data_IF_247236324824
#
_entry.id   IF_247236324824
#
_cell.length_a   1.000
_cell.length_b   1.000
_cell.length_c   1.000
_cell.angle_alpha   90.00
_cell.angle_beta   90.00
_cell.angle_gamma   90.00
#
_symmetry.space_group_name_H-M   'P 1'
#
loop_
_entity.id
_entity.type
_entity.pdbx_description
1 polymer ?
#
# COMPACT_ATOMS: atom_id res chain seq x y z
N UNK A 1 1.93 -7.21 -2.23
CA UNK A 1 1.70 -6.11 -1.53
C UNK A 1 0.18 -6.14 -1.71
N UNK A 2 -0.10 -5.47 -0.14
CA UNK A 2 -1.89 -5.42 -0.50
C UNK A 2 -2.10 -3.85 -0.01
N UNK A 3 -3.16 -3.54 -0.26
CA UNK A 3 -3.73 -2.04 1.06
C UNK A 3 -3.99 -1.76 1.74
N UNK A 4 -4.08 -1.06 2.51
CA UNK A 4 -4.96 -0.52 3.88
C UNK A 4 -6.34 -1.02 4.01
N UNK A 5 -7.05 -2.27 4.87
CA UNK A 5 -8.56 -2.42 4.23
C UNK A 5 -8.54 -3.60 3.97
N UNK A 6 -7.21 -4.38 3.30
CA UNK A 6 -7.76 -5.60 2.47
C UNK A 6 -7.91 -6.27 3.47
N UNK A 7 -8.56 -7.49 2.72
CA UNK A 7 -8.80 -8.78 3.20
C UNK A 7 -8.36 -10.01 2.80
N UNK A 8 -7.09 -10.67 3.39
CA UNK A 8 -6.40 -11.18 2.87
C UNK A 8 -6.33 -12.93 3.32
N UNK A 9 -6.84 -14.23 2.76
CA UNK A 9 -7.05 -15.27 3.27
C UNK A 9 -5.58 -15.71 3.57
N UNK A 10 -5.41 -15.95 4.51
CA UNK A 10 -4.32 -16.73 4.86
C UNK A 10 -4.49 -18.45 4.95
N UNK A 11 -4.12 -18.83 3.99
CA UNK A 11 -4.48 -20.64 3.55
C UNK A 11 -3.22 -21.22 4.27
N UNK A 12 -2.93 -22.61 4.63
CA UNK A 12 -2.00 -23.53 5.06
C UNK A 12 -2.92 -24.70 4.86
N UNK A 13 -3.27 -25.12 4.08
CA UNK A 13 -4.07 -26.09 3.99
C UNK A 13 -3.40 -27.02 2.80
N UNK A 14 -2.64 -26.56 2.16
CA UNK A 14 -2.18 -27.44 1.28
C UNK A 14 -0.24 -27.83 2.02
N UNK A 15 -0.16 -27.62 3.47
CA UNK A 15 0.58 -28.78 4.57
C UNK A 15 0.33 -29.72 4.78
N UNK A 16 1.32 -30.68 4.55
CA UNK A 16 1.41 -31.90 4.63
C UNK A 16 2.37 -32.99 5.62
N UNK A 17 1.91 -33.51 6.77
CA UNK A 17 2.80 -33.61 7.38
C UNK A 17 2.27 -35.51 7.66
N UNK A 18 3.94 -36.60 8.42
CA UNK A 18 3.38 -37.95 8.47
C UNK A 18 2.19 -37.92 9.39
N UNK A 19 2.51 -37.15 10.60
CA UNK A 19 1.40 -37.25 11.74
C UNK A 19 0.27 -35.99 11.19
N UNK A 20 -1.02 -36.66 12.64
CA UNK A 20 -1.91 -35.66 12.04
C UNK A 20 -1.77 -33.99 12.77
N UNK A 21 -2.12 -32.95 11.52
CA UNK A 21 -1.93 -31.61 12.27
C UNK A 21 -2.89 -31.53 13.24
N UNK A 22 -2.80 -31.20 14.65
CA UNK A 22 -3.69 -31.35 15.39
C UNK A 22 -3.51 -29.63 15.89
N UNK A 23 -3.07 -28.61 15.50
CA UNK A 23 -3.22 -26.90 15.88
C UNK A 23 -2.31 -26.54 14.66
N UNK A 24 -2.99 -25.30 14.14
CA UNK A 24 -2.36 -24.59 13.54
C UNK A 24 -2.93 -22.52 13.88
N UNK A 25 -1.93 -22.28 13.86
CA UNK A 25 -2.17 -20.64 14.10
C UNK A 25 -1.35 -19.38 13.38
N UNK A 26 -2.03 -18.45 12.95
CA UNK A 26 -1.49 -17.43 12.49
C UNK A 26 -0.91 -16.29 13.20
N UNK A 27 0.71 -16.05 13.09
CA UNK A 27 1.17 -14.55 13.84
C UNK A 27 1.32 -14.00 13.12
N UNK A 28 0.65 -12.59 13.53
CA UNK A 28 0.63 -11.91 12.40
C UNK A 28 1.46 -10.08 13.48
N UNK A 29 2.82 -10.03 12.93
CA UNK A 29 3.18 -9.07 13.55
C UNK A 29 3.50 -7.86 12.69
N UNK A 30 3.35 -6.76 13.24
CA UNK A 30 3.37 -5.28 12.46
C UNK A 30 5.10 -4.64 13.21
N UNK A 31 5.89 -5.06 12.09
CA UNK A 31 7.34 -4.59 12.01
C UNK A 31 7.69 -3.40 12.94
N UNK A 32 6.72 -1.71 12.89
CA UNK A 32 6.66 -1.27 13.35
C UNK A 32 6.80 -0.54 14.70
N UNK A 33 5.94 -1.35 14.86
CA UNK A 33 5.59 -1.67 16.49
C UNK A 33 5.88 -2.53 17.52
N UNK A 34 6.35 -3.86 16.82
CA UNK A 34 6.60 -5.01 17.47
C UNK A 34 4.79 -5.72 17.90
N UNK A 35 3.63 -5.45 17.65
CA UNK A 35 2.71 -5.68 17.83
C UNK A 35 2.23 -6.93 16.97
N UNK A 36 1.66 -7.88 18.08
CA UNK A 36 1.56 -9.01 17.44
C UNK A 36 -0.11 -9.57 18.01
N UNK A 37 -0.58 -10.66 16.83
CA UNK A 37 -2.07 -10.89 16.93
C UNK A 37 -1.45 -12.06 16.82
N UNK A 38 -2.63 -13.25 16.94
CA UNK A 38 -2.86 -14.60 16.61
C UNK A 38 -4.43 -15.05 15.86
N UNK A 39 -4.32 -15.36 15.50
CA UNK A 39 -5.71 -15.85 14.62
C UNK A 39 -5.61 -17.55 14.15
N UNK A 40 -6.16 -18.81 15.12
CA UNK A 40 -6.34 -19.89 15.33
C UNK A 40 -7.26 -20.42 13.90
N UNK A 41 -6.37 -21.48 13.31
CA UNK A 41 -6.90 -22.24 12.35
C UNK A 41 -6.04 -22.50 11.03
N UNK A 42 -6.19 -23.27 10.83
CA UNK A 42 -4.98 -23.77 8.98
C UNK A 42 -5.24 -22.85 8.02
N UNK A 43 -6.89 -22.57 7.47
CA UNK A 43 -7.40 -21.10 6.83
C UNK A 43 -8.33 -20.05 7.12
N UNK A 44 -7.77 -18.72 7.19
CA UNK A 44 -8.28 -18.02 8.29
C UNK A 44 -8.39 -16.74 7.25
N UNK A 45 -9.21 -15.73 7.13
CA UNK A 45 -9.09 -14.38 6.84
C UNK A 45 -8.77 -13.10 7.31
N UNK A 46 -7.69 -12.45 7.14
CA UNK A 46 -7.16 -11.49 7.99
C UNK A 46 -7.37 -10.08 7.09
N UNK A 47 -7.74 -9.13 7.80
CA UNK A 47 -7.75 -7.55 7.28
C UNK A 47 -6.62 -7.17 8.02
N UNK A 48 -5.75 -6.46 6.72
CA UNK A 48 -4.29 -5.28 7.00
C UNK A 48 -4.88 -3.95 7.52
N UNK A 49 -4.90 -3.36 8.02
CA UNK A 49 -5.61 -2.02 8.49
C UNK A 49 -4.43 -0.86 8.23
N UNK A 50 -3.49 -1.10 8.73
CA UNK A 50 -2.27 -0.19 8.82
C UNK A 50 -1.36 -0.54 7.47
N UNK A 51 -1.05 0.63 6.88
CA UNK A 51 0.27 0.58 6.38
C UNK A 51 1.81 0.29 6.96
N UNK A 52 2.44 -0.44 6.12
CA UNK A 52 3.83 -1.07 6.46
C UNK A 52 4.25 -2.34 6.36
N UNK A 53 4.98 -3.07 7.03
CA UNK A 53 5.31 -4.25 6.65
C UNK A 53 5.26 -5.28 8.24
N UNK A 54 4.67 -6.38 7.38
CA UNK A 54 3.81 -7.56 8.37
C UNK A 54 4.81 -8.98 8.60
N UNK A 55 4.80 -9.54 9.61
CA UNK A 55 5.75 -10.65 9.39
C UNK A 55 4.59 -11.69 9.65
N UNK A 56 4.42 -12.42 8.60
CA UNK A 56 2.99 -13.35 8.67
C UNK A 56 3.38 -14.69 8.99
N UNK A 57 3.48 -15.25 10.37
CA UNK A 57 3.93 -16.64 10.30
C UNK A 57 2.73 -17.91 10.65
N UNK A 58 2.87 -19.03 9.78
CA UNK A 58 2.12 -19.66 10.24
C UNK A 58 2.83 -20.77 11.22
N UNK A 59 2.26 -21.03 11.97
CA UNK A 59 2.58 -22.14 13.03
C UNK A 59 2.21 -23.33 13.06
N UNK A 60 2.34 -24.78 13.17
CA UNK A 60 1.55 -25.75 13.07
C UNK A 60 2.14 -26.91 14.13
N UNK A 61 1.41 -27.17 14.63
CA UNK A 61 1.74 -28.51 15.75
C UNK A 61 1.40 -29.91 15.34
N UNK A 62 1.71 -30.88 15.29
CA UNK A 62 1.33 -32.12 15.23
C UNK A 62 0.77 -33.19 16.22
N UNK A 63 0.20 -34.34 16.05
CA UNK A 63 0.12 -34.98 17.20
C UNK A 63 1.27 -35.76 17.97
N UNK A 64 2.29 -35.84 17.35
CA UNK A 64 3.58 -36.41 17.65
C UNK A 64 3.78 -35.87 19.01
N UNK A 65 4.45 -37.32 19.79
CA UNK A 65 4.23 -37.18 21.24
C UNK A 65 5.94 -36.76 21.29
N UNK A 66 7.03 -36.63 20.13
CA UNK A 66 8.53 -36.49 20.25
C UNK A 66 8.32 -34.63 20.57
N UNK A 67 9.56 -34.26 20.76
CA UNK A 67 9.90 -32.75 21.02
C UNK A 67 9.95 -31.60 19.57
N UNK A 68 9.55 -32.54 18.22
CA UNK A 68 9.74 -32.21 16.82
C UNK A 68 8.79 -31.87 16.00
N UNK A 69 7.72 -31.42 17.32
CA UNK A 69 5.98 -31.87 16.81
C UNK A 69 5.49 -30.54 16.01
N UNK A 70 6.35 -29.51 15.89
CA UNK A 70 6.12 -28.18 15.39
C UNK A 70 6.67 -27.69 14.70
N UNK A 71 5.98 -26.70 13.96
CA UNK A 71 6.88 -26.27 12.62
C UNK A 71 7.03 -24.86 12.27
N UNK A 72 7.35 -23.81 12.05
CA UNK A 72 6.32 -22.86 11.59
C UNK A 72 7.49 -22.13 10.42
N UNK A 73 6.54 -21.22 9.50
CA UNK A 73 7.02 -20.83 8.79
C UNK A 73 6.71 -18.93 8.53
N UNK A 74 7.10 -18.40 7.90
CA UNK A 74 7.19 -16.72 8.08
C UNK A 74 7.42 -16.35 6.70
N UNK A 75 6.04 -15.32 6.63
CA UNK A 75 6.30 -14.38 5.01
C UNK A 75 6.82 -12.90 5.57
N UNK A 76 7.37 -12.47 4.80
CA UNK A 76 7.20 -11.01 4.62
C UNK A 76 6.02 -10.54 3.76
N UNK A 77 5.17 -9.66 4.12
CA UNK A 77 3.61 -8.66 3.66
C UNK A 77 3.99 -7.41 3.65
N UNK A 78 4.25 -6.52 2.71
CA UNK A 78 3.99 -5.07 2.45
C UNK A 78 2.69 -4.59 2.22
N UNK A 79 2.21 -3.58 3.11
CA UNK A 79 0.90 -2.98 2.77
C UNK A 79 0.95 -1.65 2.34
N UNK A 80 0.81 -1.03 1.70
CA UNK A 80 0.99 0.32 1.12
C UNK A 80 -0.09 1.62 0.57
N UNK A 81 0.04 2.09 1.56
CA UNK A 81 -1.02 3.31 1.36
C UNK A 81 -0.62 4.09 0.25
N UNK A 82 -1.86 4.15 -0.61
CA UNK A 82 -1.82 5.44 -1.58
C UNK A 82 -1.84 6.78 -1.34
N UNK A 83 -0.77 7.36 -2.24
CA UNK A 83 -0.36 8.70 -1.61
C UNK A 83 -2.01 9.75 -1.72
N UNK A 84 -1.78 10.33 -0.82
CA UNK A 84 -2.71 11.77 -0.58
C UNK A 84 -2.42 12.56 -1.44
N UNK A 85 -3.39 13.32 -2.64
CA UNK A 85 -3.19 14.32 -3.59
C UNK A 85 -4.12 15.41 -2.63
N UNK A 86 -3.09 16.38 -2.56
CA UNK A 86 -3.78 17.91 -2.40
C UNK A 86 -3.11 18.78 -3.46
N UNK A 87 -3.92 19.28 -4.11
CA UNK A 87 -3.68 20.47 -5.11
C UNK A 87 -5.17 21.07 -5.64
N UNK A 88 -4.91 22.28 -6.12
CA UNK A 88 -6.30 22.96 -6.49
C UNK A 88 -6.30 23.62 -7.53
N UNK A 89 -7.04 23.89 -8.33
CA UNK A 89 -7.19 24.31 -9.72
C UNK A 89 -8.24 25.82 -9.97
N UNK A 90 -7.91 27.14 -10.07
CA UNK A 90 -9.28 27.75 -10.46
C UNK A 90 -9.80 27.54 -11.74
N UNK A 91 -11.43 27.84 -11.41
CA UNK A 91 -12.62 27.36 -12.36
C UNK A 91 -12.65 28.17 -13.74
N UNK A 92 -11.41 29.49 -13.49
CA UNK A 92 -11.31 29.51 -15.08
C UNK A 92 -10.06 30.76 -14.27
N UNK A 93 -9.12 30.90 -15.53
CA UNK A 93 -8.15 31.80 -15.25
C UNK A 93 -7.96 32.64 -17.38
N UNK A 94 -7.86 33.60 -17.08
CA UNK A 94 -7.70 34.46 -18.34
C UNK A 94 -6.47 34.17 -19.29
N UNK A 95 -6.87 34.03 -20.52
CA UNK A 95 -6.22 33.52 -21.52
C UNK A 95 -4.64 34.39 -21.51
N UNK A 96 -3.62 33.87 -21.79
CA UNK A 96 -2.24 34.75 -21.33
C UNK A 96 -1.90 34.57 -20.22
N UNK A 97 -2.32 34.08 -19.22
CA UNK A 97 -2.17 34.44 -17.33
C UNK A 97 -0.98 33.30 -16.58
N UNK A 98 -0.33 33.86 -16.03
CA UNK A 98 0.27 32.63 -15.47
C UNK A 98 -0.81 31.95 -14.22
N UNK A 99 -0.59 30.31 -14.90
CA UNK A 99 -1.59 29.67 -13.91
C UNK A 99 -0.31 28.76 -13.09
N UNK A 100 -0.56 28.52 -11.35
CA UNK A 100 0.23 27.81 -10.80
C UNK A 100 -0.54 26.72 -10.58
N UNK A 101 0.13 25.69 -10.61
CA UNK A 101 0.04 24.48 -10.31
C UNK A 101 0.98 24.07 -9.62
N UNK A 102 0.29 23.51 -8.02
CA UNK A 102 0.71 23.52 -6.74
C UNK A 102 0.44 21.93 -5.91
N UNK A 103 1.02 20.96 -6.19
CA UNK A 103 0.91 20.35 -5.02
C UNK A 103 1.53 19.51 -4.01
N UNK A 104 2.34 20.54 -3.40
CA UNK A 104 3.53 20.71 -2.34
C UNK A 104 2.98 20.37 -1.14
N UNK A 105 1.14 19.88 -0.68
CA UNK A 105 0.89 19.42 0.38
C UNK A 105 0.52 18.54 0.23
N UNK A 106 0.42 17.83 -0.78
CA UNK A 106 0.52 16.04 -0.99
C UNK A 106 1.54 15.12 -0.69
N UNK A 107 0.99 14.32 0.04
CA UNK A 107 1.71 13.13 0.83
C UNK A 107 1.65 11.98 0.84
N UNK A 108 2.41 10.95 1.23
CA UNK A 108 2.19 9.87 1.44
C UNK A 108 2.43 9.05 2.70
N UNK A 109 1.18 8.25 3.33
CA UNK A 109 1.42 8.48 4.51
C UNK A 109 2.37 7.12 5.44
N UNK A 110 2.76 6.49 4.26
CA UNK A 110 3.76 5.73 4.79
C UNK A 110 5.07 5.47 4.20
N UNK A 111 5.74 6.55 3.46
CA UNK A 111 6.19 6.87 2.52
C UNK A 111 6.61 8.48 2.18
N UNK A 112 7.12 8.36 1.08
CA UNK A 112 7.49 9.66 0.04
C UNK A 112 7.09 9.71 -1.16
N UNK A 113 6.39 10.53 -1.74
CA UNK A 113 6.10 10.88 -3.03
C UNK A 113 7.42 11.13 -4.50
N UNK A 114 7.69 10.01 -4.89
CA UNK A 114 8.74 9.68 -5.71
C UNK A 114 8.94 10.53 -6.80
N UNK A 115 7.66 10.67 -7.42
CA UNK A 115 7.24 11.46 -8.66
C UNK A 115 5.99 12.10 -9.10
N UNK A 116 6.41 13.51 -9.48
CA UNK A 116 4.63 14.09 -9.71
C UNK A 116 5.05 14.14 -11.39
N UNK A 117 3.88 14.39 -12.02
CA UNK A 117 3.49 14.07 -13.62
C UNK A 117 2.26 15.33 -13.71
N UNK A 118 2.48 16.25 -14.26
CA UNK A 118 1.47 17.20 -14.61
C UNK A 118 0.99 16.90 -15.94
N UNK A 119 -0.02 16.75 -16.17
CA UNK A 119 -0.53 16.64 -18.00
C UNK A 119 -1.10 18.14 -17.96
N UNK A 120 -1.21 18.97 -19.68
CA UNK A 120 -2.30 19.67 -20.02
C UNK A 120 -2.95 19.16 -21.51
N UNK A 121 -4.21 18.41 -21.28
CA UNK A 121 -5.12 18.11 -22.55
C UNK A 121 -4.37 16.92 -22.95
N UNK A 122 -3.72 15.81 -21.92
CA UNK A 122 -2.99 15.13 -22.02
C UNK A 122 -1.80 15.01 -22.44
N UNK A 123 -1.09 16.51 -22.71
CA UNK A 123 0.58 16.31 -22.92
C UNK A 123 0.88 16.52 -21.62
N UNK A 124 2.67 15.89 -21.54
CA UNK A 124 3.27 16.02 -20.26
C UNK A 124 3.76 17.34 -19.96
N UNK A 125 3.26 18.21 -18.91
CA UNK A 125 4.29 19.68 -19.19
C UNK A 125 5.03 19.94 -17.60
N UNK A 126 5.18 19.14 -17.05
CA UNK A 126 5.92 19.31 -15.88
C UNK A 126 6.38 18.28 -15.30
N UNK A 127 7.43 17.65 -14.76
CA UNK A 127 7.55 16.59 -13.27
C UNK A 127 7.81 17.03 -11.73
N UNK A 128 7.48 18.73 -12.10
CA UNK A 128 8.01 19.15 -10.02
C UNK A 128 6.45 19.07 -9.78
N UNK A 129 6.67 18.91 -8.37
CA UNK A 129 5.67 19.27 -7.55
C UNK A 129 5.06 20.56 -7.30
N UNK A 130 5.63 21.49 -7.72
CA UNK A 130 4.89 22.65 -8.19
C UNK A 130 5.64 23.16 -9.83
N UNK A 131 4.92 23.70 -10.17
CA UNK A 131 5.24 24.41 -11.44
C UNK A 131 4.64 25.96 -11.86
N UNK A 132 5.07 26.92 -12.75
CA UNK A 132 3.65 27.69 -13.50
C UNK A 132 4.05 27.50 -14.63
N UNK A 133 2.80 27.61 -15.42
CA UNK A 133 2.48 27.54 -16.95
C UNK A 133 2.18 28.74 -17.42
N UNK A 134 1.64 28.85 -19.00
CA UNK A 134 1.00 30.31 -18.89
C UNK A 134 0.22 29.24 -20.23
N UNK A 135 -1.66 30.30 -19.57
CA UNK A 135 -2.46 29.72 -20.45
C UNK A 135 -2.74 30.18 -21.34
N UNK A 136 -1.97 30.18 -22.99
CA UNK A 136 -2.40 30.98 -24.14
C UNK A 136 -3.16 30.73 -24.82
N UNK A 137 -3.86 29.61 -24.69
CA UNK A 137 -5.25 28.98 -25.43
C UNK A 137 -6.37 29.15 -25.08
N UNK A 138 -7.41 29.92 -25.28
CA UNK A 138 -8.83 30.10 -24.43
C UNK A 138 -9.54 28.62 -24.94
N UNK A 139 -10.34 28.37 -23.68
CA UNK A 139 -10.64 27.16 -24.33
C UNK A 139 -11.25 26.17 -22.82
N UNK A 140 -11.97 25.17 -23.07
CA UNK A 140 -11.91 24.34 -21.66
C UNK A 140 -10.49 23.33 -21.63
N UNK A 141 -9.44 22.97 -20.71
CA UNK A 141 -8.68 22.59 -21.05
C UNK A 141 -8.80 21.57 -19.35
N UNK A 142 -7.74 20.63 -19.45
CA UNK A 142 -8.00 19.63 -18.63
C UNK A 142 -6.43 19.49 -18.17
N UNK A 143 -6.72 19.83 -16.92
CA UNK A 143 -5.20 20.09 -16.23
C UNK A 143 -5.05 18.36 -15.16
N UNK A 144 -4.29 17.16 -15.20
CA UNK A 144 -4.45 16.51 -14.87
C UNK A 144 -3.13 16.35 -14.00
N UNK A 145 -2.94 15.82 -12.87
CA UNK A 145 -1.77 15.49 -11.96
C UNK A 145 -1.72 13.89 -11.76
N UNK A 146 -0.56 13.29 -12.17
CA UNK A 146 -0.26 11.84 -11.73
C UNK A 146 0.52 11.94 -10.97
N UNK A 147 0.72 11.20 -9.52
CA UNK A 147 1.50 11.00 -8.32
C UNK A 147 1.92 9.58 -8.41
N UNK A 148 3.10 9.01 -8.06
CA UNK A 148 4.07 8.06 -7.87
C UNK A 148 4.32 7.78 -6.37
N UNK A 149 4.22 7.37 -5.49
CA UNK A 149 5.13 6.78 -4.10
C UNK A 149 6.44 6.22 -4.20
N UNK A 150 7.17 5.95 -3.64
CA UNK A 150 8.40 5.33 -3.44
C UNK A 150 8.01 3.88 -2.89
N UNK A 151 7.16 3.07 -3.25
CA UNK A 151 6.79 1.93 -3.12
C UNK A 151 7.51 0.93 -4.76
N UNK A 152 8.14 -0.22 -5.18
CA UNK A 152 8.62 -0.61 -5.84
C UNK A 152 7.07 -1.33 -7.09
#
# INVERSE_FOLDING_TARGET
WATPGDVITLDGTASTSEDEITYAEWRIEYVPTESMETVEGIQTDYQFNEPGEYLVTLFLRTSSSTSCNSVSLTKSLKVNAAPEINWTLPEVVPAGADLNLNALLSKDPDGYIKDFKWYLDGELISRNASEIIKTEEPGNHTVVLEVQDNSP
#
